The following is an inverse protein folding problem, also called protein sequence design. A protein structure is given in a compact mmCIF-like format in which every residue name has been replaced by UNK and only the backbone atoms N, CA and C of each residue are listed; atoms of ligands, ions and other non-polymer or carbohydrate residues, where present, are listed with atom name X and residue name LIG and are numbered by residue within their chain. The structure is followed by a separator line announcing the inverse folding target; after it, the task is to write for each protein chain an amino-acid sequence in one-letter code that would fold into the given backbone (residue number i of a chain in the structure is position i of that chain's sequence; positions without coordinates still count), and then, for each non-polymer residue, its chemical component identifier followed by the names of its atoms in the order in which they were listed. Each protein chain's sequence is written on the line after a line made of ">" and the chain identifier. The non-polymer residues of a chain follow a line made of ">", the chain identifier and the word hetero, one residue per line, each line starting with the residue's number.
data_IF_584832784302
#
_entry.id   IF_584832784302
#
_cell.length_a   1.000
_cell.length_b   1.000
_cell.length_c   1.000
_cell.angle_alpha   90.00
_cell.angle_beta   90.00
_cell.angle_gamma   90.00
#
_symmetry.space_group_name_H-M   'P 1'
#
loop_
_entity.id
_entity.type
_entity.pdbx_description
1 polymer ?
#
# COMPACT_ATOMS: atom_id res chain seq x y z
N UNK A 1 83.86 28.24 -29.67
CA UNK A 1 82.89 27.38 -29.19
C UNK A 1 81.91 27.76 -28.45
N UNK A 2 80.60 27.45 -28.36
CA UNK A 2 79.63 27.85 -27.77
C UNK A 2 79.35 26.35 -27.04
N UNK A 3 79.06 26.71 -25.29
CA UNK A 3 78.52 25.14 -24.74
C UNK A 3 76.77 25.73 -24.85
N UNK A 4 76.17 24.36 -25.03
CA UNK A 4 74.66 24.81 -24.55
C UNK A 4 74.35 23.53 -23.40
N UNK A 5 73.95 24.10 -22.67
CA UNK A 5 73.38 23.63 -21.49
C UNK A 5 71.62 23.47 -21.65
N UNK A 6 71.89 21.95 -21.35
CA UNK A 6 70.57 21.86 -21.52
C UNK A 6 69.70 21.17 -20.06
N UNK A 7 68.62 22.09 -19.55
CA UNK A 7 68.14 22.00 -18.55
C UNK A 7 67.09 20.84 -18.55
N UNK A 8 67.19 19.82 -18.10
CA UNK A 8 66.01 18.73 -17.80
C UNK A 8 64.97 19.24 -16.92
N UNK A 9 63.84 19.46 -17.43
CA UNK A 9 62.85 19.72 -16.27
C UNK A 9 62.20 18.13 -16.18
N UNK A 10 62.55 17.93 -14.44
CA UNK A 10 61.66 16.84 -13.91
C UNK A 10 60.02 17.51 -13.31
N UNK A 11 59.35 16.80 -14.44
CA UNK A 11 57.79 17.20 -13.75
C UNK A 11 57.61 15.98 -12.84
N UNK A 12 57.69 16.52 -11.47
CA UNK A 12 56.98 15.44 -10.31
C UNK A 12 54.88 15.54 -10.54
N UNK A 13 54.47 14.18 -10.72
CA UNK A 13 52.93 14.50 -11.24
C UNK A 13 52.47 13.67 -9.69
N UNK A 14 52.11 14.48 -8.69
CA UNK A 14 51.48 14.74 -7.18
C UNK A 14 50.22 14.09 -7.71
N UNK A 15 49.95 12.73 -7.42
CA UNK A 15 48.63 12.04 -7.55
C UNK A 15 48.19 12.34 -5.96
N UNK A 16 46.91 13.48 -6.06
CA UNK A 16 46.27 13.78 -5.05
C UNK A 16 44.74 12.62 -4.95
N UNK A 17 45.30 11.91 -3.45
CA UNK A 17 44.57 11.02 -3.69
C UNK A 17 43.28 11.68 -2.47
N UNK A 18 42.28 12.13 -3.30
CA UNK A 18 41.11 12.48 -2.66
C UNK A 18 40.73 11.37 -1.98
N UNK A 19 40.31 11.54 -0.68
CA UNK A 19 39.84 10.73 -0.10
C UNK A 19 37.98 10.35 0.21
N UNK A 20 37.52 9.61 -0.64
CA UNK A 20 36.20 9.33 -0.84
C UNK A 20 35.83 9.10 0.33
N UNK A 21 34.80 10.23 0.77
CA UNK A 21 34.39 10.05 2.80
C UNK A 21 33.25 9.09 1.90
N UNK A 22 33.32 7.87 2.42
CA UNK A 22 32.53 6.70 2.71
C UNK A 22 32.13 6.80 3.97
N UNK A 23 30.35 7.50 4.19
CA UNK A 23 29.88 7.26 5.25
C UNK A 23 30.32 6.12 5.96
N UNK A 24 30.72 6.16 7.36
CA UNK A 24 31.08 5.45 8.06
C UNK A 24 30.29 4.25 8.76
N UNK A 25 29.89 3.45 8.24
CA UNK A 25 29.03 3.17 9.17
C UNK A 25 28.80 3.20 10.38
N UNK A 26 27.99 3.66 11.33
CA UNK A 26 28.03 3.66 12.38
C UNK A 26 27.42 2.21 12.86
N UNK A 27 28.46 1.50 13.69
CA UNK A 27 28.53 0.25 14.31
C UNK A 27 27.34 0.19 14.98
N UNK A 28 26.53 1.46 15.81
CA UNK A 28 25.66 1.25 16.78
C UNK A 28 24.03 1.42 15.91
N UNK A 29 24.20 1.32 14.72
CA UNK A 29 22.99 1.38 13.92
C UNK A 29 22.36 0.67 12.97
N UNK A 30 21.28 0.38 12.93
CA UNK A 30 20.70 -0.92 11.59
C UNK A 30 20.15 0.15 10.66
N UNK A 31 20.50 -0.02 9.07
CA UNK A 31 19.89 1.12 8.51
C UNK A 31 18.76 -0.16 7.76
N UNK A 32 17.47 0.44 7.48
CA UNK A 32 16.49 -0.22 6.86
C UNK A 32 16.21 0.34 5.74
N UNK A 33 15.85 -0.12 4.45
CA UNK A 33 15.52 1.10 3.30
C UNK A 33 13.96 1.14 3.21
N UNK A 34 13.14 2.31 2.88
CA UNK A 34 12.20 2.51 2.54
C UNK A 34 12.13 3.34 1.38
N UNK A 35 11.43 2.43 -0.01
CA UNK A 35 10.72 3.25 -1.27
C UNK A 35 9.46 3.03 -0.71
N UNK A 36 9.10 4.85 -0.87
CA UNK A 36 7.34 5.11 -0.58
C UNK A 36 7.20 6.42 -1.71
N UNK A 37 6.37 6.89 -2.08
CA UNK A 37 5.50 7.96 -2.37
C UNK A 37 5.23 9.00 -1.77
N UNK A 38 6.12 10.10 -1.29
CA UNK A 38 6.31 11.08 -0.48
C UNK A 38 6.01 12.33 -1.22
N UNK A 39 6.13 12.04 -2.92
CA UNK A 39 5.30 13.49 -3.31
C UNK A 39 5.10 12.57 -4.70
N UNK A 40 4.13 13.32 -5.61
CA UNK A 40 3.40 13.01 -6.47
C UNK A 40 1.76 12.53 -5.99
N UNK A 41 1.06 11.87 -7.07
CA UNK A 41 -0.89 11.68 -6.61
C UNK A 41 -0.65 10.91 -5.85
N UNK A 42 0.22 10.11 -5.10
CA UNK A 42 0.33 9.40 -4.32
C UNK A 42 0.78 9.61 -2.51
N UNK A 43 1.29 11.15 -3.08
CA UNK A 43 2.03 11.13 -1.58
C UNK A 43 0.95 10.94 -0.26
N UNK A 44 -0.21 11.24 -0.18
CA UNK A 44 -0.65 11.09 1.13
C UNK A 44 -0.73 9.77 1.40
N UNK A 45 -0.77 8.28 1.01
CA UNK A 45 -0.95 7.11 0.96
C UNK A 45 0.70 6.98 1.48
N UNK A 46 1.92 7.54 1.26
CA UNK A 46 2.78 8.12 1.29
C UNK A 46 3.45 8.23 2.69
N UNK A 47 2.24 9.97 2.93
CA UNK A 47 2.78 10.07 4.33
C UNK A 47 2.01 9.22 5.48
N UNK A 48 1.14 8.13 5.45
CA UNK A 48 0.16 7.87 5.99
C UNK A 48 1.59 6.07 6.58
N UNK A 49 2.25 6.28 5.36
CA UNK A 49 3.21 5.14 5.75
C UNK A 49 4.13 5.97 6.44
N UNK A 50 4.69 6.88 6.45
CA UNK A 50 5.97 7.71 7.27
C UNK A 50 5.47 7.78 8.78
N UNK A 51 4.41 8.24 8.99
CA UNK A 51 3.55 8.40 10.18
C UNK A 51 3.68 7.25 10.87
N UNK A 52 3.12 5.77 10.03
CA UNK A 52 3.23 4.60 10.58
C UNK A 52 4.56 4.17 10.99
N UNK A 53 5.57 4.51 10.03
CA UNK A 53 7.10 4.22 10.33
C UNK A 53 7.41 4.74 11.67
N UNK A 54 6.89 6.23 12.01
CA UNK A 54 7.50 7.37 12.64
C UNK A 54 7.41 6.44 14.38
N UNK A 55 6.26 6.15 14.42
CA UNK A 55 5.67 5.59 15.96
C UNK A 55 6.45 3.97 16.13
N UNK A 56 6.41 3.10 15.11
CA UNK A 56 7.24 1.91 15.06
C UNK A 56 8.85 2.30 15.58
N UNK A 57 8.91 2.98 14.72
CA UNK A 57 10.97 3.33 14.90
C UNK A 57 11.13 3.82 16.60
N UNK A 58 10.36 4.85 17.13
CA UNK A 58 10.31 5.29 18.36
C UNK A 58 10.38 4.34 19.62
N UNK A 59 9.17 3.34 19.13
CA UNK A 59 8.82 2.10 20.11
C UNK A 59 10.15 0.76 19.85
N UNK A 60 10.57 0.73 18.52
CA UNK A 60 11.37 0.14 18.64
C UNK A 60 13.00 0.62 19.00
N UNK A 61 13.23 1.75 18.80
CA UNK A 61 14.40 2.58 19.23
C UNK A 61 14.34 2.90 20.96
N UNK A 62 13.35 2.69 21.48
CA UNK A 62 13.29 2.97 22.88
C UNK A 62 14.29 1.79 23.88
N UNK A 63 13.69 0.27 23.18
CA UNK A 63 14.24 -0.87 23.38
C UNK A 63 15.84 -1.25 22.68
N UNK A 64 15.73 -0.42 21.62
CA UNK A 64 16.55 -1.18 20.79
C UNK A 64 16.42 -2.69 20.27
N UNK A 65 17.15 -2.73 19.02
CA UNK A 65 17.47 -4.53 17.94
C UNK A 65 18.65 -4.70 18.19
N UNK A 66 19.07 -5.59 18.63
CA UNK A 66 20.44 -6.29 19.42
C UNK A 66 21.27 -5.42 19.45
N UNK A 67 20.68 -4.38 20.50
CA UNK A 67 21.05 -3.17 21.24
C UNK A 67 21.52 -1.75 20.15
N UNK A 68 21.29 -2.13 19.38
CA UNK A 68 21.63 -0.90 17.89
C UNK A 68 20.22 -0.34 17.92
N UNK A 69 20.17 0.96 17.77
CA UNK A 69 19.03 1.90 17.21
C UNK A 69 18.79 1.49 15.55
N UNK A 70 17.74 1.34 15.28
CA UNK A 70 16.91 1.71 13.38
C UNK A 70 17.46 2.91 13.38
N UNK A 71 17.63 3.04 12.16
CA UNK A 71 17.81 4.25 11.24
C UNK A 71 16.57 3.67 9.42
N UNK A 72 15.88 4.92 9.36
CA UNK A 72 15.06 4.71 8.04
C UNK A 72 15.44 5.23 7.23
N UNK A 73 16.07 4.91 5.53
CA UNK A 73 16.71 5.58 4.85
C UNK A 73 15.72 5.73 3.75
N UNK A 74 15.15 6.33 3.55
CA UNK A 74 13.82 6.72 2.82
C UNK A 74 14.27 7.22 1.34
N UNK A 75 13.47 6.80 0.68
CA UNK A 75 13.54 7.00 -1.02
C UNK A 75 12.28 7.59 -1.36
N UNK A 76 12.17 8.83 -2.27
CA UNK A 76 10.52 8.96 -2.57
C UNK A 76 10.97 8.77 -4.19
N UNK A 77 9.81 7.67 -4.26
CA UNK A 77 9.18 7.38 -5.82
C UNK A 77 8.96 8.20 -6.28
N UNK A 78 8.14 9.52 -5.86
CA UNK A 78 7.78 10.64 -6.87
C UNK A 78 6.56 9.76 -7.26
N UNK A 79 5.60 8.63 -6.67
CA UNK A 79 4.56 8.30 -7.54
C UNK A 79 5.01 7.58 -8.78
N UNK A 80 6.17 7.27 -9.20
CA UNK A 80 6.75 6.77 -10.16
C UNK A 80 7.39 5.32 -10.31
N UNK A 81 7.46 4.32 -11.34
CA UNK A 81 7.92 3.04 -11.11
C UNK A 81 9.54 3.32 -11.63
N UNK A 82 10.00 3.78 -12.35
CA UNK A 82 11.57 4.36 -12.68
C UNK A 82 12.29 4.39 -11.26
N UNK A 83 11.83 6.26 -10.61
CA UNK A 83 12.13 6.34 -9.43
C UNK A 83 12.56 5.24 -8.36
N UNK A 84 10.83 4.64 -8.37
CA UNK A 84 11.25 3.26 -7.24
C UNK A 84 12.28 2.34 -7.87
N UNK A 85 12.69 1.97 -8.85
CA UNK A 85 13.62 1.18 -9.65
C UNK A 85 15.46 1.94 -8.67
N UNK A 86 15.56 3.05 -9.35
CA UNK A 86 16.49 4.05 -8.94
C UNK A 86 16.47 3.95 -7.17
N UNK A 87 15.71 4.05 -7.10
CA UNK A 87 15.40 3.86 -5.15
C UNK A 87 16.24 2.58 -4.91
N UNK A 88 15.94 1.24 -5.26
CA UNK A 88 16.64 0.06 -4.96
C UNK A 88 18.31 0.16 -5.03
N UNK A 89 18.98 0.86 -6.06
CA UNK A 89 20.05 0.90 -6.53
C UNK A 89 20.66 2.16 -5.39
N UNK A 90 19.67 2.74 -4.88
CA UNK A 90 20.32 3.57 -3.85
C UNK A 90 20.34 3.44 -2.80
N UNK A 91 19.43 2.79 -2.19
CA UNK A 91 19.31 2.05 -0.78
C UNK A 91 20.08 0.77 -1.09
N UNK A 92 20.31 -0.10 -1.77
CA UNK A 92 20.81 -1.39 -1.71
C UNK A 92 22.63 -1.15 -2.18
N UNK A 93 22.56 -0.67 -3.32
CA UNK A 93 24.20 -0.39 -3.56
C UNK A 93 25.06 0.44 -3.07
N UNK A 94 24.15 1.74 -2.99
CA UNK A 94 25.37 3.01 -2.33
C UNK A 94 25.10 2.52 -0.80
N UNK A 95 23.32 2.96 0.15
CA UNK A 95 23.97 3.05 1.35
C UNK A 95 23.58 1.57 2.07
N UNK A 96 23.93 0.48 1.29
CA UNK A 96 23.83 -0.87 2.08
C UNK A 96 22.43 -1.35 2.90
N UNK A 97 21.82 -1.05 2.52
CA UNK A 97 20.58 -1.34 3.84
C UNK A 97 20.50 -2.65 3.37
N UNK A 98 20.45 -3.81 4.79
CA UNK A 98 19.73 -5.21 4.51
C UNK A 98 18.69 -5.37 3.47
N UNK A 99 17.75 -5.02 4.05
CA UNK A 99 16.07 -4.86 3.70
C UNK A 99 15.73 -3.82 3.14
N UNK A 100 14.45 -4.05 2.48
CA UNK A 100 13.74 -2.76 1.87
C UNK A 100 12.38 -2.95 2.62
N UNK A 101 11.75 -2.02 2.99
CA UNK A 101 10.04 -1.51 2.64
C UNK A 101 9.50 -0.78 1.62
N UNK A 102 8.61 -1.46 1.17
CA UNK A 102 8.00 -0.90 0.27
C UNK A 102 7.19 -1.61 -1.36
N UNK A 103 7.40 -0.99 -2.62
CA UNK A 103 6.79 0.19 -2.36
C UNK A 103 5.23 0.42 -2.43
N UNK A 104 4.55 1.92 -2.78
CA UNK A 104 3.21 2.04 -2.06
C UNK A 104 2.51 1.36 -3.09
N UNK A 105 2.47 1.80 -4.54
CA UNK A 105 1.95 1.33 -5.42
C UNK A 105 2.45 -0.05 -6.13
N UNK A 106 1.42 -0.50 -6.33
CA UNK A 106 1.48 -1.80 -7.27
C UNK A 106 2.37 -1.85 -8.12
N UNK A 107 2.33 -0.56 -9.40
CA UNK A 107 3.36 -0.55 -10.26
C UNK A 107 4.87 -0.16 -10.10
N UNK A 108 5.06 0.62 -8.61
CA UNK A 108 6.22 0.48 -8.28
C UNK A 108 7.00 -0.42 -7.54
N UNK A 109 6.14 -1.12 -6.58
CA UNK A 109 6.20 -2.84 -6.33
C UNK A 109 7.06 -3.58 -7.17
N UNK A 110 5.89 -3.53 -8.12
CA UNK A 110 6.15 -4.83 -9.38
C UNK A 110 7.60 -4.22 -10.02
N UNK A 111 7.72 -3.09 -10.56
CA UNK A 111 8.95 -3.10 -11.17
C UNK A 111 10.45 -2.94 -10.50
N UNK A 112 10.25 -2.74 -8.85
CA UNK A 112 11.47 -3.33 -8.18
C UNK A 112 11.72 -4.29 -7.97
N UNK A 113 10.80 -5.47 -7.83
CA UNK A 113 11.27 -6.89 -7.47
C UNK A 113 12.48 -7.48 -8.74
N UNK A 114 12.51 -7.60 -9.52
CA UNK A 114 13.54 -7.85 -10.00
C UNK A 114 14.90 -7.28 -9.94
N UNK A 115 15.14 -6.14 -9.73
CA UNK A 115 16.42 -5.51 -8.96
C UNK A 115 16.56 -5.99 -7.75
N UNK A 116 15.19 -6.31 -7.02
CA UNK A 116 15.91 -6.99 -5.45
C UNK A 116 16.45 -8.12 -5.74
N UNK A 117 15.25 -9.00 -6.13
CA UNK A 117 15.84 -10.54 -6.48
C UNK A 117 17.62 -10.78 -7.23
N UNK A 118 17.78 -9.60 -7.97
CA UNK A 118 19.53 -9.76 -8.65
C UNK A 118 20.09 -9.51 -7.17
N UNK A 119 19.90 -8.72 -6.52
CA UNK A 119 20.74 -8.03 -5.70
C UNK A 119 20.66 -9.29 -4.26
N UNK A 120 20.00 -9.94 -4.31
CA UNK A 120 19.37 -11.14 -3.31
C UNK A 120 18.86 -10.50 -1.51
N UNK A 121 18.39 -9.12 -1.75
CA UNK A 121 18.02 -8.12 -0.51
C UNK A 121 16.28 -8.26 -0.52
N UNK A 122 16.37 -8.82 0.90
CA UNK A 122 14.57 -8.94 0.97
C UNK A 122 13.99 -7.83 0.83
N UNK A 123 12.88 -8.15 0.11
CA UNK A 123 11.29 -7.23 0.16
C UNK A 123 10.40 -7.46 0.68
N UNK A 124 9.90 -6.50 1.91
CA UNK A 124 8.68 -6.74 2.40
C UNK A 124 7.71 -5.47 1.83
N UNK A 125 6.39 -5.82 1.23
CA UNK A 125 5.67 -5.22 0.26
C UNK A 125 4.49 -5.04 1.99
N UNK A 126 4.10 -3.87 2.26
CA UNK A 126 2.80 -3.62 3.42
C UNK A 126 2.08 -3.56 2.36
N UNK A 127 1.57 -2.77 1.28
CA UNK A 127 0.30 -2.14 0.40
C UNK A 127 0.20 -2.32 -0.42
N UNK A 128 0.76 -3.06 -1.61
CA UNK A 128 0.35 -3.21 -2.71
C UNK A 128 0.01 -4.68 -3.15
N UNK A 129 -1.75 -4.71 -3.77
CA UNK A 129 -2.62 -5.24 -3.97
C UNK A 129 -2.71 -5.98 -4.86
N UNK A 130 -2.16 -5.85 -6.15
CA UNK A 130 -2.20 -6.14 -7.10
C UNK A 130 -1.52 -7.94 -7.43
N UNK A 131 -2.51 -9.15 -7.75
CA UNK A 131 -2.13 -10.11 -7.38
C UNK A 131 -0.56 -10.36 -8.15
N UNK A 132 -0.27 -9.87 -9.52
CA UNK A 132 0.80 -9.96 -10.33
C UNK A 132 1.96 -9.99 -9.23
N UNK A 133 2.45 -9.03 -8.65
CA UNK A 133 3.02 -8.81 -7.64
C UNK A 133 3.95 -10.00 -7.20
N UNK A 134 2.86 -11.05 -6.72
CA UNK A 134 3.86 -12.07 -6.09
C UNK A 134 3.70 -13.44 -7.23
N UNK A 135 3.97 -13.06 -8.83
CA UNK A 135 4.14 -13.79 -9.49
C UNK A 135 5.63 -13.82 -9.95
N UNK A 136 6.46 -13.75 -8.96
CA UNK A 136 7.86 -14.08 -9.15
C UNK A 136 7.85 -14.99 -8.55
N UNK A 137 6.90 -15.42 -6.74
CA UNK A 137 6.98 -16.60 -5.91
C UNK A 137 8.91 -16.74 -5.68
N UNK A 138 10.13 -15.41 -5.48
CA UNK A 138 10.82 -15.60 -5.34
C UNK A 138 11.33 -15.81 -3.76
N UNK A 139 12.09 -16.20 -3.14
CA UNK A 139 11.91 -16.45 -2.06
C UNK A 139 12.55 -14.76 -0.91
N UNK A 140 12.21 -14.00 -2.03
CA UNK A 140 13.29 -12.36 -1.40
C UNK A 140 12.44 -12.07 -1.29
N UNK A 141 10.98 -11.81 -1.58
CA UNK A 141 9.86 -11.53 -1.93
C UNK A 141 8.52 -11.95 -0.98
N UNK A 142 8.23 -10.96 0.27
CA UNK A 142 7.33 -11.00 0.75
C UNK A 142 6.08 -9.72 0.52
N UNK A 143 4.93 -10.13 1.06
CA UNK A 143 3.68 -9.43 0.97
C UNK A 143 3.13 -9.83 1.80
N UNK A 144 2.64 -8.74 3.54
CA UNK A 144 1.60 -8.76 4.48
C UNK A 144 0.25 -8.30 4.18
N UNK A 145 0.09 -7.82 3.34
CA UNK A 145 -1.71 -7.18 3.13
C UNK A 145 -1.85 -8.38 2.22
N UNK A 146 -3.38 -8.33 1.67
CA UNK A 146 -3.98 -8.91 1.41
C UNK A 146 -4.16 -8.74 -0.21
N UNK A 147 -3.92 -9.72 -1.34
CA UNK A 147 -4.53 -9.78 -3.09
C UNK A 147 -5.77 -8.75 -3.75
N UNK A 148 -5.59 -8.43 -4.82
CA UNK A 148 -6.46 -8.21 -5.14
C UNK A 148 -7.88 -9.49 -5.62
N UNK A 149 -7.25 -10.44 -5.24
CA UNK A 149 -8.34 -11.78 -5.34
C UNK A 149 -9.42 -11.98 -3.98
N UNK A 150 -8.50 -11.64 -2.73
CA UNK A 150 -9.03 -11.43 -1.39
C UNK A 150 -9.82 -10.53 -1.51
N UNK A 151 -9.98 -9.45 -2.18
CA UNK A 151 -10.94 -7.99 -1.81
C UNK A 151 -11.92 -8.59 -2.79
N UNK A 152 -11.95 -9.18 -4.04
CA UNK A 152 -12.84 -9.42 -4.82
C UNK A 152 -13.75 -10.66 -4.04
N UNK A 153 -13.30 -11.15 -3.00
CA UNK A 153 -13.74 -12.66 -2.98
C UNK A 153 -14.54 -12.06 -1.61
N UNK A 154 -14.14 -11.13 -0.78
CA UNK A 154 -14.70 -10.41 0.38
C UNK A 154 -15.90 -9.67 -0.15
N UNK A 155 -15.95 -8.81 -0.55
CA UNK A 155 -17.60 -7.94 -1.62
C UNK A 155 -18.10 -8.83 -2.16
N UNK A 156 -17.93 -9.74 -2.69
CA UNK A 156 -18.97 -10.75 -3.38
C UNK A 156 -19.30 -11.70 -2.29
N UNK A 157 -18.25 -12.29 -1.17
CA UNK A 157 -19.28 -12.37 -0.15
C UNK A 157 -20.50 -12.02 0.49
N UNK A 158 -19.49 -10.28 0.71
CA UNK A 158 -20.72 -9.34 1.03
C UNK A 158 -22.27 -8.98 0.91
N UNK A 159 -21.82 -8.94 -1.00
CA UNK A 159 -22.75 -9.18 -1.63
C UNK A 159 -23.75 -10.07 -1.46
N UNK A 160 -23.45 -11.46 -1.63
CA UNK A 160 -24.39 -12.33 -1.56
C UNK A 160 -25.35 -12.77 -0.19
N UNK A 161 -24.61 -11.88 0.66
CA UNK A 161 -25.20 -12.60 1.99
C UNK A 161 -26.10 -11.23 2.25
N UNK A 162 -26.07 -9.98 1.60
CA UNK A 162 -26.58 -9.29 1.66
C UNK A 162 -27.94 -8.02 0.45
N UNK A 163 -28.51 -8.79 0.08
CA UNK A 163 -29.00 -8.82 -1.21
C UNK A 163 -29.13 -9.31 -2.56
N UNK A 164 -28.23 -10.21 -2.09
CA UNK A 164 -27.86 -11.27 -3.76
C UNK A 164 -27.76 -10.60 -5.28
N UNK A 165 -27.26 -9.05 -4.99
CA UNK A 165 -27.47 -7.98 -6.69
C UNK A 165 -27.53 -9.61 -7.74
N UNK A 166 -27.74 -8.76 -8.65
CA UNK A 166 -27.51 -9.71 -9.86
C UNK A 166 -26.59 -9.42 -10.99
N UNK A 167 -26.59 -7.65 -11.17
CA UNK A 167 -25.63 -7.04 -12.10
C UNK A 167 -24.68 -6.29 -11.65
N UNK A 168 -23.12 -6.53 -12.40
CA UNK A 168 -22.14 -5.52 -12.07
C UNK A 168 -21.97 -4.82 -13.20
N UNK A 169 -21.29 -3.45 -12.62
CA UNK A 169 -20.35 -2.44 -13.20
C UNK A 169 -18.98 -2.57 -12.95
N UNK A 170 -17.81 -2.95 -13.35
CA UNK A 170 -16.62 -2.51 -13.28
C UNK A 170 -15.96 -1.17 -13.64
N UNK A 171 -15.30 0.05 -12.95
CA UNK A 171 -14.91 1.27 -13.26
C UNK A 171 -13.65 1.42 -12.85
N UNK A 172 -12.55 1.16 -13.17
CA UNK A 172 -11.15 1.17 -13.18
C UNK A 172 -10.15 1.83 -13.48
N UNK A 173 -9.11 1.96 -12.49
CA UNK A 173 -7.52 3.13 -13.13
C UNK A 173 -6.83 2.12 -14.07
N UNK A 174 -6.63 2.95 -15.18
CA UNK A 174 -6.02 2.00 -16.51
C UNK A 174 -4.58 1.97 -15.50
N UNK A 175 -4.19 1.40 -14.47
CA UNK A 175 -2.50 0.77 -13.48
C UNK A 175 -2.88 -0.38 -13.54
N UNK A 176 -1.38 -1.02 -12.76
CA UNK A 176 -1.70 -2.58 -12.62
C UNK A 176 -2.82 -2.90 -11.64
N UNK A 177 -2.24 -1.74 -10.96
CA UNK A 177 -3.61 -1.68 -9.38
C UNK A 177 -5.22 -2.24 -9.96
N UNK A 178 -4.94 -0.74 -10.64
CA UNK A 178 -7.16 -1.24 -11.50
C UNK A 178 -7.35 -2.60 -12.20
N UNK A 179 -6.02 -2.83 -12.81
CA UNK A 179 -6.32 -3.84 -13.91
C UNK A 179 -6.48 -5.51 -13.34
N UNK A 180 -5.68 -5.69 -12.15
CA UNK A 180 -5.61 -6.41 -11.47
C UNK A 180 -6.62 -6.36 -10.31
N UNK A 181 -7.23 -5.54 -9.84
CA UNK A 181 -8.49 -5.52 -8.87
C UNK A 181 -9.49 -5.91 -10.09
N UNK A 182 -9.60 -5.45 -11.48
CA UNK A 182 -10.78 -5.64 -12.39
C UNK A 182 -10.91 -7.10 -12.79
N UNK A 183 -9.71 -7.49 -12.98
CA UNK A 183 -9.58 -9.00 -13.05
C UNK A 183 -10.29 -9.70 -12.29
N UNK A 184 -9.98 -9.53 -10.84
CA UNK A 184 -10.18 -10.28 -9.88
C UNK A 184 -11.63 -10.22 -9.60
N UNK A 185 -12.42 -9.32 -9.87
CA UNK A 185 -13.56 -8.71 -9.44
C UNK A 185 -14.73 -9.24 -10.40
N UNK A 186 -13.87 -9.36 -11.71
CA UNK A 186 -14.39 -9.93 -13.04
C UNK A 186 -14.87 -11.55 -12.79
N UNK A 187 -13.65 -12.51 -12.63
CA UNK A 187 -13.77 -13.51 -12.41
C UNK A 187 -14.95 -14.03 -10.86
N UNK A 188 -14.60 -13.15 -9.99
CA UNK A 188 -15.53 -13.54 -8.50
C UNK A 188 -17.07 -13.24 -9.13
N UNK A 189 -17.19 -12.04 -9.43
CA UNK A 189 -18.46 -12.09 -9.85
C UNK A 189 -19.22 -12.69 -10.84
N UNK A 190 -18.38 -13.41 -11.82
CA UNK A 190 -19.19 -14.27 -12.54
C UNK A 190 -18.95 -15.79 -11.61
N UNK A 191 -18.16 -16.24 -11.19
CA UNK A 191 -18.06 -17.29 -10.54
C UNK A 191 -19.71 -17.41 -9.23
N UNK A 192 -19.48 -16.33 -9.05
CA UNK A 192 -20.83 -16.04 -7.92
C UNK A 192 -22.23 -15.70 -8.85
N UNK A 193 -22.40 -15.54 -10.15
CA UNK A 193 -23.27 -15.89 -10.83
C UNK A 193 -23.88 -14.74 -11.12
N UNK A 194 -23.22 -13.54 -11.12
CA UNK A 194 -23.48 -12.38 -11.49
C UNK A 194 -22.87 -11.81 -12.64
N UNK A 195 -23.56 -11.04 -13.60
CA UNK A 195 -23.80 -10.34 -14.68
C UNK A 195 -22.81 -9.59 -14.96
N UNK A 196 -21.54 -9.19 -15.17
CA UNK A 196 -21.10 -8.71 -15.43
C UNK A 196 -21.23 -7.55 -16.41
N UNK A 197 -22.12 -5.94 -16.68
CA UNK A 197 -22.65 -5.70 -17.46
C UNK A 197 -22.05 -4.64 -18.05
N UNK A 198 -20.78 -4.02 -17.55
CA UNK A 198 -19.99 -2.93 -17.86
C UNK A 198 -18.78 -3.38 -17.59
N UNK A 199 -16.75 -2.83 -18.27
CA UNK A 199 -15.79 -2.91 -17.94
C UNK A 199 -15.45 -1.45 -18.39
N UNK A 200 -15.43 -0.76 -17.82
CA UNK A 200 -14.93 0.58 -17.96
C UNK A 200 -13.41 0.93 -17.56
N UNK A 201 -12.60 1.48 -17.94
CA UNK A 201 -11.57 2.01 -18.01
C UNK A 201 -11.41 3.27 -18.09
N UNK A 202 -10.83 4.24 -17.01
CA UNK A 202 -10.33 5.35 -17.22
C UNK A 202 -8.77 5.68 -17.28
N UNK A 203 -8.05 6.84 -17.31
CA UNK A 203 -6.70 7.23 -17.38
C UNK A 203 -6.74 7.89 -15.70
N UNK A 204 -5.97 7.79 -15.22
CA UNK A 204 -5.52 8.30 -14.32
C UNK A 204 -5.36 9.76 -14.00
N UNK A 205 -5.93 10.73 -12.79
CA UNK A 205 -5.94 12.32 -12.89
C UNK A 205 -6.84 12.84 -14.08
N UNK A 206 -7.54 12.52 -14.78
CA UNK A 206 -8.64 13.01 -15.80
C UNK A 206 -9.77 13.77 -14.89
N UNK A 207 -9.51 15.40 -15.30
CA UNK A 207 -10.92 16.38 -15.04
C UNK A 207 -12.15 15.46 -14.75
N UNK A 208 -12.56 14.87 -15.92
CA UNK A 208 -13.64 14.41 -16.23
C UNK A 208 -13.83 12.63 -16.29
N UNK A 209 -14.26 12.36 -15.79
CA UNK A 209 -15.47 11.12 -15.70
C UNK A 209 -16.33 10.87 -15.57
N UNK A 210 -17.47 11.78 -16.45
CA UNK A 210 -18.77 11.63 -17.20
C UNK A 210 -19.17 10.73 -17.85
N UNK A 211 -18.66 11.11 -18.80
CA UNK A 211 -18.93 9.98 -19.91
C UNK A 211 -18.44 8.69 -19.88
N UNK A 212 -17.71 7.93 -19.05
CA UNK A 212 -17.52 6.59 -18.07
C UNK A 212 -18.50 6.44 -17.58
N UNK A 213 -19.13 7.13 -16.61
CA UNK A 213 -20.29 6.95 -15.56
C UNK A 213 -21.81 6.82 -16.15
N UNK A 214 -21.40 7.85 -17.33
CA UNK A 214 -22.78 7.89 -18.32
C UNK A 214 -22.86 6.55 -18.90
N UNK A 215 -21.99 5.88 -19.67
CA UNK A 215 -22.14 4.31 -20.09
C UNK A 215 -21.89 3.49 -19.34
N UNK A 216 -21.63 3.57 -18.00
CA UNK A 216 -22.31 2.81 -16.80
C UNK A 216 -23.92 2.94 -16.47
N UNK A 217 -23.94 3.97 -16.15
CA UNK A 217 -25.30 4.49 -15.32
C UNK A 217 -26.62 3.67 -17.07
N UNK A 218 -26.20 3.64 -18.28
CA UNK A 218 -27.14 3.49 -19.22
C UNK A 218 -27.47 1.96 -18.92
N UNK A 219 -25.89 1.22 -18.59
CA UNK A 219 -26.61 -0.79 -18.21
C UNK A 219 -27.51 -0.85 -16.97
N UNK A 220 -27.49 0.53 -16.15
CA UNK A 220 -28.33 -0.08 -15.00
C UNK A 220 -27.85 -0.76 -14.32
N UNK A 221 -26.87 -1.33 -13.45
CA UNK A 221 -25.92 -2.07 -12.44
C UNK A 221 -26.90 -1.83 -11.49
N UNK A 222 -27.09 -3.13 -10.33
CA UNK A 222 -27.45 -3.33 -9.33
C UNK A 222 -25.88 -2.97 -8.21
N UNK A 223 -24.97 -2.98 -9.02
CA UNK A 223 -23.70 -2.75 -8.20
C UNK A 223 -22.98 -1.97 -9.15
N UNK A 224 -21.78 -1.12 -8.44
CA UNK A 224 -20.89 -0.57 -9.24
C UNK A 224 -19.53 -0.58 -8.49
N UNK A 225 -18.21 -1.75 -8.76
CA UNK A 225 -17.33 -1.69 -8.57
C UNK A 225 -16.08 -0.59 -8.86
N UNK A 226 -15.70 0.25 -7.78
CA UNK A 226 -14.63 0.94 -8.38
C UNK A 226 -13.20 0.53 -7.99
N UNK A 227 -12.15 0.49 -8.75
CA UNK A 227 -10.59 0.45 -8.28
C UNK A 227 -9.87 1.67 -8.80
N UNK A 228 -9.72 2.56 -7.32
CA UNK A 228 -9.13 3.61 -7.88
C UNK A 228 -8.27 4.38 -6.26
N UNK A 229 -7.54 5.08 -6.69
CA UNK A 229 -6.67 6.23 -6.41
C UNK A 229 -7.19 7.36 -5.18
N UNK A 230 -7.48 7.79 -4.32
CA UNK A 230 -7.74 8.69 -3.52
C UNK A 230 -8.74 10.26 -4.54
N UNK A 231 -7.78 10.99 -5.44
CA UNK A 231 -8.18 12.29 -5.60
C UNK A 231 -9.13 10.98 -7.20
N UNK A 232 -8.51 10.34 -7.50
CA UNK A 232 -9.94 9.92 -8.65
C UNK A 232 -10.97 9.36 -8.06
N UNK A 233 -11.16 8.70 -6.64
CA UNK A 233 -12.45 8.35 -6.33
C UNK A 233 -12.99 9.37 -5.40
N UNK A 234 -12.63 10.16 -5.13
CA UNK A 234 -13.14 11.64 -4.69
C UNK A 234 -13.95 12.25 -6.07
N UNK A 235 -13.16 12.69 -7.40
CA UNK A 235 -13.70 13.32 -8.35
C UNK A 235 -15.10 12.26 -9.03
N UNK A 236 -14.56 10.52 -8.88
CA UNK A 236 -15.92 10.23 -9.44
C UNK A 236 -17.65 10.01 -8.65
N UNK A 237 -16.91 9.66 -7.51
CA UNK A 237 -18.32 9.95 -6.58
C UNK A 237 -18.88 11.52 -6.60
N UNK A 238 -18.11 12.64 -7.17
CA UNK A 238 -18.92 13.97 -7.24
C UNK A 238 -19.50 13.65 -8.30
N UNK A 239 -18.59 13.34 -9.29
CA UNK A 239 -19.21 13.41 -10.98
C UNK A 239 -20.44 12.21 -10.83
N UNK A 240 -20.67 11.10 -10.12
CA UNK A 240 -21.69 10.60 -9.94
C UNK A 240 -22.71 10.63 -9.61
N UNK A 241 -22.77 11.99 -8.32
CA UNK A 241 -23.53 13.03 -7.87
C UNK A 241 -24.60 13.98 -9.67
N UNK A 242 -23.41 14.17 -9.74
CA UNK A 242 -23.96 15.24 -11.30
C UNK A 242 -24.92 14.48 -11.75
N UNK A 243 -23.52 13.13 -12.46
CA UNK A 243 -24.91 12.52 -13.70
C UNK A 243 -26.16 11.72 -13.16
N UNK A 244 -26.48 11.89 -12.15
CA UNK A 244 -26.89 11.30 -11.10
C UNK A 244 -27.34 9.65 -11.08
N UNK A 245 -26.02 8.86 -11.27
CA UNK A 245 -26.37 7.47 -10.98
C UNK A 245 -26.18 6.93 -9.57
N UNK A 246 -27.40 5.95 -9.86
CA UNK A 246 -28.13 5.34 -8.52
C UNK A 246 -28.22 3.90 -8.76
N UNK A 247 -27.46 3.43 -8.31
CA UNK A 247 -26.99 1.50 -7.55
C UNK A 247 -27.49 1.43 -6.41
N UNK A 248 -27.93 -0.03 -6.30
CA UNK A 248 -28.04 -0.30 -5.18
C UNK A 248 -27.14 -0.46 -4.20
N UNK A 249 -25.16 -0.54 -5.08
CA UNK A 249 -24.33 -0.73 -3.87
C UNK A 249 -23.18 -0.02 -5.34
N UNK A 250 -23.06 1.09 -4.40
CA UNK A 250 -21.41 1.63 -4.22
C UNK A 250 -20.43 0.85 -3.89
N UNK A 251 -19.55 -0.10 -4.26
CA UNK A 251 -18.51 -1.14 -3.70
C UNK A 251 -17.06 -0.46 -4.30
N UNK A 252 -15.98 -0.62 -3.72
CA UNK A 252 -15.38 -0.40 -4.55
C UNK A 252 -13.70 -1.37 -3.61
N UNK A 253 -12.44 -1.63 -4.50
CA UNK A 253 -11.40 -2.12 -4.12
C UNK A 253 -10.47 -1.89 -2.88
N UNK A 254 -11.23 -1.26 -2.02
CA UNK A 254 -10.01 -0.34 -0.67
C UNK A 254 -9.72 1.05 -1.04
N UNK A 255 -8.22 0.83 -1.16
CA UNK A 255 -7.48 2.18 -1.94
C UNK A 255 -7.81 3.33 -1.15
N UNK A 256 -8.30 4.38 -2.51
CA UNK A 256 -8.61 5.68 -2.40
C UNK A 256 -9.79 5.52 -1.25
N UNK A 257 -10.67 4.94 -1.65
CA UNK A 257 -12.28 4.69 -1.09
C UNK A 257 -12.35 4.13 0.45
N UNK A 258 -11.02 3.85 0.62
CA UNK A 258 -10.47 3.69 2.23
C UNK A 258 -9.77 4.50 3.07
N UNK A 259 -8.88 5.22 2.08
CA UNK A 259 -7.78 6.39 2.93
C UNK A 259 -9.05 7.37 3.65
N UNK A 260 -8.23 7.67 4.44
CA UNK A 260 -8.47 8.46 6.02
C UNK A 260 -9.38 9.87 5.40
N UNK A 261 -8.60 10.05 4.20
CA UNK A 261 -9.40 11.54 4.05
C UNK A 261 -10.70 11.68 2.60
N UNK A 262 -10.76 10.82 2.46
CA UNK A 262 -11.89 9.72 1.01
C UNK A 262 -13.11 10.77 1.54
N UNK A 263 -13.98 10.15 2.90
CA UNK A 263 -14.88 10.93 3.82
C UNK A 263 -14.91 12.28 4.16
N UNK A 264 -14.05 12.83 4.30
CA UNK A 264 -13.55 14.50 4.21
C UNK A 264 -14.26 15.12 3.29
N UNK A 265 -14.03 16.15 3.91
CA UNK A 265 -14.50 18.18 3.35
C UNK A 265 -13.24 17.68 1.67
N UNK A 266 -12.20 17.31 1.69
CA UNK A 266 -10.86 17.50 0.93
C UNK A 266 -11.06 16.31 -0.05
N UNK A 267 -11.72 14.86 0.56
CA UNK A 267 -11.85 13.94 -0.38
C UNK A 267 -13.50 14.36 -1.14
N UNK A 268 -14.06 13.36 -0.82
CA UNK A 268 -15.63 13.16 -1.49
C UNK A 268 -16.25 13.74 -0.69
N UNK A 269 -15.99 13.89 0.58
CA UNK A 269 -16.83 14.68 1.40
C UNK A 269 -18.19 13.64 1.82
N UNK A 270 -19.56 14.79 1.72
CA UNK A 270 -20.92 14.09 1.57
C UNK A 270 -20.93 12.89 0.52
N UNK A 271 -20.58 12.77 -0.62
CA UNK A 271 -21.08 12.03 -1.69
C UNK A 271 -20.13 10.96 -1.26
N UNK A 272 -19.03 10.38 -0.35
CA UNK A 272 -18.68 9.24 0.22
C UNK A 272 -19.54 8.41 0.74
N UNK A 273 -20.72 8.74 1.57
CA UNK A 273 -22.01 8.42 2.38
C UNK A 273 -22.37 6.99 1.55
N UNK A 274 -23.00 6.00 2.01
CA UNK A 274 -22.93 4.76 1.91
C UNK A 274 -21.86 3.86 0.77
N UNK A 275 -20.80 4.62 0.28
CA UNK A 275 -19.94 3.44 -0.17
C UNK A 275 -19.51 2.66 0.78
N UNK A 276 -19.40 1.45 -0.06
CA UNK A 276 -18.47 0.29 -0.02
C UNK A 276 -17.29 0.25 -0.20
N UNK A 277 -16.69 -0.23 1.15
CA UNK A 277 -15.16 -0.75 0.22
C UNK A 277 -14.61 -1.44 1.10
N UNK A 278 -13.75 -2.07 0.55
CA UNK A 278 -12.69 -3.30 1.27
C UNK A 278 -11.67 -2.44 2.44
N UNK A 279 -10.99 -3.17 3.32
CA UNK A 279 -10.25 -3.04 4.48
C UNK A 279 -9.52 -4.13 4.68
N UNK A 280 -8.14 -3.81 4.85
CA UNK A 280 -7.67 -4.66 6.18
C UNK A 280 -7.19 -4.26 7.50
N UNK A 281 -7.67 -2.98 7.93
CA UNK A 281 -7.77 -2.97 9.07
C UNK A 281 -8.87 -1.57 9.59
N UNK A 282 -9.14 -1.42 10.75
CA UNK A 282 -9.67 -0.42 11.67
C UNK A 282 -9.39 -0.65 12.97
N UNK A 283 -9.60 0.69 13.83
CA UNK A 283 -8.83 0.66 15.31
C UNK A 283 -9.84 -0.06 16.01
N UNK A 284 -10.91 -0.46 15.70
CA UNK A 284 -11.72 -1.25 16.06
C UNK A 284 -11.27 -3.24 16.15
N UNK A 285 -10.82 -2.89 15.10
CA UNK A 285 -10.25 -4.60 14.88
C UNK A 285 -10.05 -5.10 16.30
N UNK A 286 -10.03 -6.54 16.52
CA UNK A 286 -9.93 -6.82 17.89
C UNK A 286 -8.40 -7.53 17.97
N UNK A 287 -7.69 -7.21 17.20
CA UNK A 287 -5.91 -7.41 17.39
C UNK A 287 -5.64 -6.40 18.45
N UNK A 288 -4.76 -7.41 19.24
CA UNK A 288 -3.79 -6.64 20.50
C UNK A 288 -2.99 -5.64 19.71
N UNK A 289 -2.74 -4.46 20.27
CA UNK A 289 -2.09 -3.05 20.01
C UNK A 289 -3.16 -2.59 18.94
N UNK A 290 -4.43 -2.74 18.38
CA UNK A 290 -4.54 -2.14 17.57
C UNK A 290 -5.76 -0.78 17.89
N UNK A 291 -6.01 -0.53 19.02
CA UNK A 291 -6.66 0.75 19.83
C UNK A 291 -4.79 1.32 20.52
N UNK A 292 -4.29 1.07 21.21
CA UNK A 292 -3.13 1.64 21.20
C UNK A 292 -2.35 2.04 19.93
N UNK A 293 -2.08 1.72 18.91
CA UNK A 293 -1.64 2.83 17.91
C UNK A 293 -2.27 3.30 17.19
N UNK A 294 -3.75 3.34 17.24
CA UNK A 294 -4.66 4.55 17.07
C UNK A 294 -4.70 5.29 18.12
N UNK A 295 -4.84 5.95 19.36
CA UNK A 295 -4.80 6.67 20.15
C UNK A 295 -3.38 7.22 19.95
N UNK A 296 -2.33 6.57 19.52
CA UNK A 296 -0.90 7.07 19.64
C UNK A 296 -0.97 8.36 18.21
N UNK A 297 -1.30 7.31 17.30
CA UNK A 297 -1.38 8.35 16.55
C UNK A 297 -2.50 9.15 16.59
N UNK A 298 -3.43 9.04 16.63
CA UNK A 298 -4.39 10.35 16.85
C UNK A 298 -3.61 11.03 17.79
N UNK A 299 -2.84 11.14 18.67
CA UNK A 299 -2.27 11.77 19.96
C UNK A 299 -1.10 12.91 19.20
N UNK A 300 -0.74 11.81 17.74
CA UNK A 300 0.73 12.52 16.89
C UNK A 300 -0.19 13.68 16.41
N UNK A 301 -1.01 12.92 15.52
CA UNK A 301 -1.31 13.92 14.27
C UNK A 301 -2.84 14.16 14.09
N UNK A 302 -3.59 14.44 15.34
CA UNK A 302 -5.06 14.63 15.56
C UNK A 302 -5.90 14.02 14.53
N UNK A 303 -5.50 12.79 13.86
CA UNK A 303 -6.81 11.89 12.90
C UNK A 303 -6.40 10.96 13.53
N UNK A 304 -7.39 9.88 13.33
CA UNK A 304 -7.56 8.59 13.24
C UNK A 304 -6.80 8.13 12.08
N UNK A 305 -5.45 6.64 12.19
CA UNK A 305 -4.74 6.07 11.06
C UNK A 305 -6.05 5.20 9.84
N UNK A 306 -5.71 5.74 8.62
CA UNK A 306 -5.68 4.20 7.53
C UNK A 306 -5.54 3.63 8.02
N UNK A 307 -5.57 2.35 7.42
CA UNK A 307 -5.09 0.85 7.12
C UNK A 307 -3.61 0.72 7.06
N UNK A 308 -2.85 1.72 5.72
CA UNK A 308 -1.83 2.34 5.18
C UNK A 308 -1.09 2.44 6.19
N UNK A 309 -1.30 3.10 7.20
CA UNK A 309 -0.20 3.66 8.28
C UNK A 309 -0.37 2.32 9.29
N UNK A 310 -1.24 1.69 10.00
CA UNK A 310 -1.32 0.39 10.13
C UNK A 310 -0.16 -0.73 9.86
N UNK A 311 -0.31 -0.79 8.44
CA UNK A 311 0.76 -2.01 7.58
C UNK A 311 1.88 -1.57 7.58
N UNK A 312 2.48 0.44 7.28
CA UNK A 312 3.68 0.56 7.64
C UNK A 312 4.16 0.08 8.61
N UNK A 313 3.50 0.89 10.03
CA UNK A 313 3.78 0.35 11.39
C UNK A 313 4.26 -1.24 11.74
N UNK A 314 3.17 -2.16 10.74
CA UNK A 314 3.88 -3.44 11.43
C UNK A 314 4.64 -4.45 10.62
N UNK A 315 4.70 -3.81 9.23
CA UNK A 315 6.22 -4.06 8.51
C UNK A 315 7.44 -3.68 9.01
N UNK A 316 7.98 -2.68 9.94
CA UNK A 316 8.77 -2.33 10.06
C UNK A 316 9.31 -3.15 11.53
N UNK A 317 8.18 -3.21 12.14
CA UNK A 317 8.13 -4.29 13.87
C UNK A 317 8.40 -5.49 13.21
N UNK A 318 8.06 -5.71 12.11
CA UNK A 318 8.17 -7.26 11.59
C UNK A 318 10.03 -7.15 11.05
N UNK A 319 10.42 -7.15 10.71
CA UNK A 319 11.59 -6.76 10.29
C UNK A 319 12.11 -6.54 11.53
N UNK A 320 12.16 -5.38 12.14
CA UNK A 320 12.56 -5.64 13.59
C UNK A 320 12.64 -6.81 14.75
N UNK A 321 11.67 -7.61 14.57
CA UNK A 321 11.77 -8.84 15.15
C UNK A 321 12.50 -10.29 14.19
N UNK A 322 12.11 -9.99 12.99
CA UNK A 322 13.04 -10.87 11.77
C UNK A 322 14.69 -10.98 12.17
N UNK A 323 15.07 -9.64 12.49
CA UNK A 323 16.38 -9.54 12.79
C UNK A 323 16.90 -9.48 14.28
N UNK A 324 15.64 -9.54 14.97
CA UNK A 324 16.12 -9.92 16.27
C UNK A 324 16.13 -11.76 16.72
N UNK A 325 15.51 -12.29 15.51
CA UNK A 325 15.14 -13.53 15.53
C UNK A 325 16.50 -14.63 14.92
N UNK A 326 16.96 -13.92 13.93
CA UNK A 326 18.07 -13.96 13.14
C UNK A 326 19.11 -13.53 13.72
N UNK A 327 19.61 -12.77 14.72
CA UNK A 327 20.70 -12.67 15.68
C UNK A 327 21.79 -11.53 14.52
N UNK A 328 21.15 -10.96 13.55
CA UNK A 328 22.12 -10.58 12.63
C UNK A 328 21.23 -9.60 11.57
N UNK A 329 22.00 -8.36 11.05
CA UNK A 329 21.59 -7.86 10.16
C UNK A 329 22.09 -8.02 8.47
N UNK A 330 22.32 -9.46 8.50
CA UNK A 330 22.87 -9.78 7.22
C UNK A 330 21.93 -9.90 6.42
N UNK A 331 21.24 -9.58 5.18
CA UNK A 331 20.22 -10.16 4.35
C UNK A 331 19.57 -11.64 3.62
N UNK A 332 20.23 -12.71 3.86
CA UNK A 332 20.06 -13.59 3.70
C UNK A 332 19.37 -14.36 5.42
N UNK A 333 19.86 -13.90 6.20
CA UNK A 333 19.40 -14.48 7.41
C UNK A 333 18.22 -13.68 8.22
N UNK A 334 17.86 -12.58 7.35
CA UNK A 334 16.80 -11.32 7.53
C UNK A 334 15.51 -11.95 6.77
N UNK A 335 16.02 -12.47 5.70
CA UNK A 335 14.97 -13.42 4.57
C UNK A 335 14.61 -14.49 5.11
N UNK A 336 15.31 -15.37 5.57
CA UNK A 336 14.99 -16.55 6.37
C UNK A 336 14.25 -16.24 7.20
N UNK A 337 14.39 -15.62 8.59
CA UNK A 337 13.64 -14.87 9.50
C UNK A 337 12.56 -14.09 9.26
N UNK A 338 12.50 -13.57 8.21
CA UNK A 338 10.86 -12.98 7.97
C UNK A 338 10.19 -14.51 7.30
N UNK A 339 10.62 -14.99 6.37
CA UNK A 339 9.89 -16.44 6.23
C UNK A 339 9.43 -17.39 6.99
N UNK A 340 10.02 -17.21 8.49
CA UNK A 340 9.54 -18.22 9.35
C UNK A 340 9.08 -17.73 10.48
N UNK A 341 8.57 -16.12 9.79
CA UNK A 341 7.42 -15.32 11.15
C UNK A 341 5.92 -16.07 11.16
N UNK A 342 5.93 -15.90 12.08
CA UNK A 342 4.49 -16.81 12.71
C UNK A 342 3.79 -16.20 13.90
N UNK A 343 3.36 -14.87 13.65
CA UNK A 343 2.91 -13.81 14.70
C UNK A 343 1.94 -13.39 14.89
N UNK A 344 1.18 -13.01 16.23
CA UNK A 344 0.14 -12.07 16.39
C UNK A 344 0.20 -10.87 16.58
N UNK A 345 -0.29 -9.81 15.07
CA UNK A 345 -0.01 -8.54 15.55
C UNK A 345 -1.00 -7.23 15.66
N UNK A 346 -0.85 -6.28 15.64
CA UNK A 346 -1.73 -5.11 15.50
C UNK A 346 -2.67 -5.12 14.58
N UNK A 347 -2.25 -5.28 13.37
CA UNK A 347 -2.76 -6.02 11.76
C UNK A 347 -2.98 -7.21 11.51
N UNK A 348 -3.05 -8.01 12.83
CA UNK A 348 -3.52 -9.39 12.46
C UNK A 348 -2.80 -10.51 12.95
N UNK A 349 -3.11 -11.87 12.68
CA UNK A 349 -2.31 -12.83 12.25
C UNK A 349 -1.06 -12.84 10.76
N UNK A 350 0.21 -13.03 11.72
CA UNK A 350 1.44 -12.81 10.12
C UNK A 350 2.28 -14.22 9.87
N UNK A 351 1.70 -14.82 9.05
CA UNK A 351 2.32 -16.11 8.71
C UNK A 351 2.25 -16.13 7.14
N UNK A 352 3.66 -16.16 6.92
CA UNK A 352 4.21 -16.41 4.94
C UNK A 352 3.75 -17.62 4.13
N UNK A 353 3.38 -17.66 3.50
CA UNK A 353 2.96 -19.32 2.52
C UNK A 353 4.42 -19.59 1.66
N UNK A 354 4.62 -20.35 1.14
CA UNK A 354 5.60 -20.87 0.10
C UNK A 354 5.79 -19.67 -0.79
N UNK A 355 5.25 -18.91 -1.17
CA UNK A 355 5.78 -17.60 -2.52
C UNK A 355 5.63 -16.56 -1.42
N UNK A 356 5.24 -16.26 -0.18
CA UNK A 356 5.58 -15.30 0.47
C UNK A 356 4.62 -14.30 0.92
N UNK A 357 3.67 -14.99 0.34
CA UNK A 357 2.55 -14.41 0.88
C UNK A 357 1.63 -14.43 2.31
N UNK A 358 1.21 -13.39 3.38
CA UNK A 358 0.39 -13.37 4.20
C UNK A 358 -0.99 -13.89 3.50
N UNK A 359 -1.85 -14.55 4.67
CA UNK A 359 -3.26 -14.47 4.12
C UNK A 359 -3.92 -13.73 5.50
N UNK A 360 -4.17 -12.70 4.64
CA UNK A 360 -4.86 -11.50 5.20
C UNK A 360 -6.43 -11.14 5.42
N UNK A 361 -7.04 -11.25 6.63
CA UNK A 361 -8.39 -11.46 6.08
C UNK A 361 -8.74 -9.70 5.99
N UNK A 362 -9.72 -9.96 5.06
CA UNK A 362 -10.12 -8.51 4.61
C UNK A 362 -11.92 -8.35 5.22
N UNK A 363 -11.67 -6.95 5.42
CA UNK A 363 -13.34 -6.40 6.13
C UNK A 363 -14.11 -5.40 4.79
N UNK A 364 -15.32 -6.07 4.94
CA UNK A 364 -16.17 -4.46 4.08
C UNK A 364 -16.41 -3.58 5.32
N UNK A 365 -16.53 -2.57 4.96
CA UNK A 365 -16.62 -1.38 5.75
C UNK A 365 -17.57 -0.31 4.77
N UNK A 366 -18.30 0.50 5.50
CA UNK A 366 -19.27 0.99 4.62
C UNK A 366 -18.86 2.53 5.31
N UNK A 367 -19.19 4.01 4.86
CA UNK A 367 -19.25 5.18 4.90
C UNK A 367 -20.37 5.73 5.54
N UNK A 368 -20.75 5.80 7.09
CA UNK A 368 -21.97 6.19 7.09
C UNK A 368 -21.88 7.33 8.66
N UNK A 369 -21.95 8.48 8.57
CA UNK A 369 -22.15 9.75 8.96
C UNK A 369 -20.49 10.62 9.19
N UNK A 370 -20.44 9.72 7.74
CA UNK A 370 -18.70 10.75 7.40
C UNK A 370 -17.30 9.80 8.12
N UNK A 371 -18.16 8.56 8.44
CA UNK A 371 -17.07 7.67 9.26
C UNK A 371 -16.94 6.10 8.72
N UNK A 372 -15.64 5.44 8.35
CA UNK A 372 -15.66 4.02 8.24
C UNK A 372 -17.03 3.23 9.12
N UNK A 373 -17.38 2.28 9.12
CA UNK A 373 -17.61 1.57 9.62
C UNK A 373 -17.37 0.01 9.24
N UNK A 374 -17.12 -1.09 10.04
CA UNK A 374 -17.38 -2.12 9.97
C UNK A 374 -19.00 -2.63 9.30
N UNK A 375 -19.17 -3.35 8.71
CA UNK A 375 -20.08 -4.09 8.32
C UNK A 375 -20.09 -5.63 7.46
N UNK A 376 -19.02 -5.88 7.58
CA UNK A 376 -18.74 -7.76 6.77
C UNK A 376 -17.25 -7.95 7.48
N UNK A 377 -17.01 -9.25 7.49
CA UNK A 377 -17.94 -10.08 8.24
C UNK A 377 -18.77 -10.16 9.53
N UNK A 378 -20.01 -10.82 9.42
CA UNK A 378 -20.51 -10.80 10.79
C UNK A 378 -20.28 -10.70 12.42
N UNK A 379 -18.99 -10.93 12.13
CA UNK A 379 -18.23 -11.57 13.49
C UNK A 379 -17.48 -10.09 14.19
N UNK A 380 -16.85 -9.34 13.16
CA UNK A 380 -16.55 -8.25 12.92
C UNK A 380 -16.88 -6.58 13.11
N UNK A 381 -18.32 -7.25 12.50
CA UNK A 381 -19.50 -5.97 12.58
C UNK A 381 -19.64 -5.46 13.67
N UNK A 382 -19.33 -3.55 13.19
CA UNK A 382 -19.85 -2.69 14.65
C UNK A 382 -20.80 -2.05 13.83
N UNK A 383 -21.67 -1.99 12.84
CA UNK A 383 -22.95 -1.59 12.54
C UNK A 383 -23.09 -2.36 11.27
N UNK A 384 -24.72 -2.08 11.15
CA UNK A 384 -25.76 -2.78 9.75
C UNK A 384 -25.13 -2.06 8.63
N UNK A 385 -25.07 -2.75 7.71
CA UNK A 385 -24.91 -2.74 6.36
C UNK A 385 -26.34 -1.68 5.65
N UNK A 386 -26.01 -0.37 5.38
CA UNK A 386 -27.25 0.24 4.58
C UNK A 386 -27.18 0.45 2.69
N UNK A 387 -28.46 -0.26 2.35
CA UNK A 387 -28.92 -0.53 1.21
C UNK A 387 -30.09 -0.90 0.81
N UNK A 388 -30.54 -0.55 -0.50
CA UNK A 388 -29.69 0.16 -1.49
C UNK A 388 -29.81 1.67 -0.46
N UNK A 389 -28.41 2.00 -1.34
CA UNK A 389 -27.85 3.60 -1.36
C UNK A 389 -29.27 4.22 -1.37
N UNK A 390 -29.56 5.48 -1.12
CA UNK A 390 -30.20 6.59 -1.14
C UNK A 390 -30.04 6.98 -2.29
N UNK A 391 -30.99 7.76 -2.86
CA UNK A 391 -30.54 8.13 -4.49
C UNK A 391 -30.28 9.73 -3.93
N UNK A 392 -29.61 10.39 -4.84
CA UNK A 392 -28.80 11.67 -4.43
C UNK A 392 -29.70 12.58 -4.27
N UNK A 393 -30.77 12.69 -4.58
CA UNK A 393 -31.75 13.79 -4.21
C UNK A 393 -32.35 13.29 -3.03
N UNK A 394 -32.13 12.34 -2.39
CA UNK A 394 -32.65 12.34 -1.19
C UNK A 394 -30.89 12.19 0.23
N UNK A 395 -30.33 12.52 -0.42
CA UNK A 395 -28.94 12.54 0.68
C UNK A 395 -28.44 14.22 1.12
#
# INVERSE_FOLDING_TARGET
>A
MRFRNTIACAAALTLLLLPGCSKKSDDNTIRIGVVTSLTGNLAPFGEAHKRGYAIALDELNAKGVLGKKIELDFYDDQSRSDQAVQGVSKLVDQDRVPVVLGAYSSESTKAMIPAMIQRQTPLLIPTATADNVMDSKSPWVFRICAGAGDYAKATVAFLKDNGAPKTIAIVYENTNFGQSNMKAMDAAAKAAGMSVVAVESYETKSPDYRAVLQRVKQKDPDVIYFCSYLVDAATLMRQAQEVDLNPRYYTSAGTGFAAAEFPSPKGAGKNAEYTFSTSQWLPEAQWAGSREFDAEFFRRYGSHPAYHAMQAYISLRMVAQAISDAQSSESVKIRDAIRNLNISTAFGPVRFDANGQNQHPVLVTQVQNGQYRVVYPADAANSKPVFPAPRWSQR
#
